data_IF_195965074966
#
_entry.id   IF_195965074966
#
_cell.length_a   1.000
_cell.length_b   1.000
_cell.length_c   1.000
_cell.angle_alpha   90.00
_cell.angle_beta   90.00
_cell.angle_gamma   90.00
#
_symmetry.space_group_name_H-M   'P 1'
#
loop_
_entity.id
_entity.type
_entity.pdbx_description
1 polymer ?
#
# COMPACT_ATOMS: atom_id res chain seq x y z
N UNK A 1 10.77 -6.35 -5.14
CA UNK A 1 11.82 -6.53 -3.90
C UNK A 1 10.87 -5.98 -2.68
N UNK A 2 10.53 -6.59 -1.34
CA UNK A 2 9.98 -6.19 -0.37
C UNK A 2 11.07 -4.93 0.07
N UNK A 3 10.23 -3.87 0.36
CA UNK A 3 10.64 -2.73 0.91
C UNK A 3 10.88 -2.47 2.65
N UNK A 4 10.87 -3.43 3.32
CA UNK A 4 10.94 -3.62 4.68
C UNK A 4 11.68 -4.56 4.81
N UNK A 5 12.54 -4.40 6.34
CA UNK A 5 13.70 -4.19 6.90
C UNK A 5 13.15 -4.95 8.32
N UNK A 6 14.08 -5.97 8.86
CA UNK A 6 13.81 -6.74 9.86
C UNK A 6 15.27 -6.22 10.58
N UNK A 7 15.59 -6.05 11.83
CA UNK A 7 16.74 -5.92 12.30
C UNK A 7 16.75 -6.65 13.70
N UNK A 8 17.44 -7.35 14.17
CA UNK A 8 17.78 -7.73 15.28
C UNK A 8 18.92 -7.12 15.87
N UNK A 9 18.24 -6.05 16.96
CA UNK A 9 18.98 -5.46 18.17
C UNK A 9 19.18 -6.10 19.09
N UNK A 10 18.68 -7.23 19.36
CA UNK A 10 19.60 -8.32 20.92
C UNK A 10 20.87 -8.11 21.18
N UNK A 11 21.02 -8.44 22.40
CA UNK A 11 22.31 -8.85 22.93
C UNK A 11 22.46 -9.84 23.69
N UNK A 12 23.25 -10.76 23.67
CA UNK A 12 23.39 -11.90 24.43
C UNK A 12 22.56 -12.87 24.53
N UNK A 13 21.06 -13.07 23.71
CA UNK A 13 20.02 -13.95 23.63
C UNK A 13 20.41 -15.31 23.69
N UNK A 14 20.22 -15.84 24.29
CA UNK A 14 20.51 -17.85 23.96
C UNK A 14 19.54 -17.93 23.56
N UNK A 15 19.83 -19.24 22.45
CA UNK A 15 19.15 -19.36 21.26
C UNK A 15 18.79 -19.02 20.69
N UNK A 16 18.86 -17.59 20.09
CA UNK A 16 18.56 -16.33 19.32
C UNK A 16 18.57 -16.95 18.18
N UNK A 17 19.79 -17.67 17.63
CA UNK A 17 20.49 -18.03 16.48
C UNK A 17 19.47 -19.38 15.68
N UNK A 18 18.61 -20.24 16.76
CA UNK A 18 18.08 -21.48 16.29
C UNK A 18 16.40 -21.37 16.03
N UNK A 19 16.04 -19.84 16.09
CA UNK A 19 14.80 -19.49 16.14
C UNK A 19 15.16 -18.43 15.07
N UNK A 20 16.20 -17.97 14.24
CA UNK A 20 16.26 -16.85 13.17
C UNK A 20 15.18 -17.33 12.21
N UNK A 21 15.64 -18.59 11.52
CA UNK A 21 14.67 -18.78 10.00
C UNK A 21 13.18 -18.81 10.56
N UNK A 22 12.78 -18.82 11.57
CA UNK A 22 11.61 -18.85 12.06
C UNK A 22 10.64 -17.24 12.39
N UNK A 23 11.91 -16.72 12.64
CA UNK A 23 11.79 -15.12 13.15
C UNK A 23 11.64 -14.35 11.56
N UNK A 24 11.97 -14.97 11.06
CA UNK A 24 12.02 -14.28 9.34
C UNK A 24 11.20 -14.54 8.68
N UNK A 25 10.45 -15.88 8.57
CA UNK A 25 9.82 -16.42 8.35
C UNK A 25 8.24 -15.46 9.11
N UNK A 26 8.31 -15.62 10.04
CA UNK A 26 6.91 -14.70 10.86
C UNK A 26 6.59 -13.10 10.51
N UNK A 27 7.98 -12.58 10.26
CA UNK A 27 8.23 -11.04 9.49
C UNK A 27 8.05 -11.13 8.28
N UNK A 28 8.32 -12.20 7.49
CA UNK A 28 7.48 -12.56 6.15
C UNK A 28 6.16 -12.29 5.49
N UNK A 29 5.50 -13.60 6.42
CA UNK A 29 3.79 -13.61 6.37
C UNK A 29 3.67 -12.24 7.20
N UNK A 30 4.16 -11.26 7.92
CA UNK A 30 3.38 -10.01 8.61
C UNK A 30 3.49 -9.09 7.42
N UNK A 31 4.58 -9.32 6.91
CA UNK A 31 4.70 -8.23 5.32
C UNK A 31 3.71 -8.87 4.66
N UNK A 32 3.07 -9.88 4.18
CA UNK A 32 2.06 -10.56 3.06
C UNK A 32 1.01 -9.80 3.69
N UNK A 33 0.21 -10.02 4.68
CA UNK A 33 -0.77 -9.97 5.02
C UNK A 33 -1.13 -8.86 6.20
N UNK A 34 -1.02 -7.46 6.20
CA UNK A 34 -0.56 -6.48 6.80
C UNK A 34 -2.36 -6.40 7.78
N UNK A 35 -2.27 -5.40 8.99
CA UNK A 35 -3.38 -5.99 10.08
C UNK A 35 -4.45 -4.86 9.72
N UNK A 36 -4.54 -3.76 9.13
CA UNK A 36 -5.94 -3.51 8.53
C UNK A 36 -6.33 -4.42 7.72
N UNK A 37 -6.20 -3.83 6.65
CA UNK A 37 -7.13 -5.09 5.31
C UNK A 37 -6.59 -6.51 4.76
N UNK A 38 -5.63 -6.89 5.44
CA UNK A 38 -4.85 -7.80 4.75
C UNK A 38 -4.03 -7.96 3.49
N UNK A 39 -3.91 -6.80 3.01
CA UNK A 39 -3.16 -6.17 2.26
C UNK A 39 -1.53 -6.20 2.28
N UNK A 40 -0.62 -6.04 1.22
CA UNK A 40 0.75 -5.99 1.60
C UNK A 40 1.50 -4.67 2.09
N UNK A 41 2.07 -5.55 3.05
CA UNK A 41 2.74 -3.82 4.06
C UNK A 41 4.26 -3.78 2.79
N UNK A 42 4.85 -2.30 2.39
CA UNK A 42 5.39 -1.94 2.72
C UNK A 42 6.32 -0.69 3.31
N UNK A 43 7.42 -0.32 3.15
CA UNK A 43 8.58 0.78 3.90
C UNK A 43 8.19 0.21 5.38
N UNK A 44 7.84 -0.28 5.93
CA UNK A 44 8.39 -0.77 7.60
C UNK A 44 9.85 -1.25 8.21
N UNK A 45 10.30 -0.48 8.97
CA UNK A 45 11.55 -1.17 9.77
C UNK A 45 10.87 -2.00 11.09
N UNK A 46 11.31 -2.77 11.33
CA UNK A 46 10.66 -3.98 12.48
C UNK A 46 12.42 -4.16 13.28
N UNK A 47 12.12 -3.63 14.51
CA UNK A 47 13.34 -4.25 14.89
C UNK A 47 12.76 -4.78 16.30
N UNK A 48 13.90 -5.71 16.36
CA UNK A 48 13.63 -6.36 17.76
C UNK A 48 14.84 -6.51 19.25
N UNK A 49 14.42 -5.99 19.82
CA UNK A 49 15.14 -4.79 21.12
C UNK A 49 15.38 -5.89 22.16
N UNK A 50 14.15 -7.16 22.54
CA UNK A 50 15.10 -8.36 23.34
C UNK A 50 13.49 -9.27 23.03
N UNK A 51 14.31 -10.69 23.42
CA UNK A 51 13.49 -11.75 23.28
C UNK A 51 13.74 -12.60 24.62
N UNK A 52 12.45 -13.56 25.17
CA UNK A 52 12.83 -14.26 26.16
C UNK A 52 12.19 -15.70 25.11
N UNK A 53 13.72 -16.49 25.62
CA UNK A 53 13.35 -18.00 24.56
C UNK A 53 13.43 -19.09 25.71
N UNK A 54 12.32 -20.06 25.32
CA UNK A 54 12.36 -21.42 26.06
C UNK A 54 14.06 -22.02 25.51
N UNK A 55 14.42 -22.72 26.56
CA UNK A 55 15.23 -23.64 26.86
C UNK A 55 15.32 -25.23 25.42
N UNK A 56 13.72 -25.75 25.85
CA UNK A 56 13.42 -26.70 25.45
C UNK A 56 13.15 -26.64 23.91
N UNK A 57 13.53 -27.10 22.86
CA UNK A 57 13.33 -26.99 21.72
C UNK A 57 11.39 -27.52 21.31
N UNK A 58 11.00 -28.08 22.18
CA UNK A 58 9.66 -28.60 21.91
C UNK A 58 8.69 -27.77 22.05
N UNK A 59 9.42 -26.37 22.82
CA UNK A 59 8.26 -25.32 22.96
C UNK A 59 8.71 -23.82 22.49
N UNK A 60 9.64 -24.78 21.52
CA UNK A 60 9.53 -23.57 20.12
C UNK A 60 9.71 -24.15 18.68
N UNK A 61 8.41 -24.57 18.78
CA UNK A 61 8.02 -25.03 17.10
C UNK A 61 7.44 -24.04 16.59
N UNK A 62 7.50 -24.10 15.32
CA UNK A 62 6.31 -23.12 14.51
C UNK A 62 5.15 -22.36 14.58
N UNK A 63 4.38 -23.63 15.35
CA UNK A 63 2.91 -23.37 15.49
C UNK A 63 3.01 -21.81 16.80
N UNK A 64 4.21 -22.11 17.69
CA UNK A 64 4.32 -21.17 18.95
C UNK A 64 5.28 -19.70 18.42
N UNK A 65 5.93 -20.26 17.37
CA UNK A 65 6.80 -18.75 17.34
C UNK A 65 5.89 -18.09 16.27
N UNK A 66 5.82 -18.46 15.21
CA UNK A 66 5.18 -17.42 14.42
C UNK A 66 4.21 -16.77 14.49
N UNK A 67 2.83 -16.84 15.44
CA UNK A 67 2.15 -16.70 15.68
C UNK A 67 2.63 -14.95 16.87
N UNK A 68 3.15 -15.74 17.66
CA UNK A 68 4.09 -14.60 19.03
C UNK A 68 5.36 -13.69 17.70
N UNK A 69 5.55 -13.79 16.85
CA UNK A 69 6.45 -12.71 16.24
C UNK A 69 5.55 -12.05 15.64
N UNK A 70 4.27 -12.35 14.80
CA UNK A 70 3.46 -12.25 14.07
C UNK A 70 2.58 -10.84 14.83
N UNK A 71 1.99 -11.16 16.06
CA UNK A 71 1.24 -10.56 16.45
C UNK A 71 1.68 -9.14 16.90
N UNK A 72 2.64 -8.75 17.64
CA UNK A 72 3.69 -7.91 17.97
C UNK A 72 3.93 -6.71 16.68
N UNK A 73 4.26 -7.27 15.81
CA UNK A 73 4.40 -6.69 14.29
C UNK A 73 3.36 -5.90 14.52
N UNK A 74 2.14 -6.64 14.56
CA UNK A 74 0.97 -6.02 14.12
C UNK A 74 0.23 -4.84 14.59
N UNK A 75 0.45 -5.41 16.64
CA UNK A 75 0.36 -4.21 17.64
C UNK A 75 1.06 -2.81 17.13
N UNK A 76 2.26 -3.29 16.54
CA UNK A 76 3.65 -1.92 16.65
C UNK A 76 3.14 -1.09 15.48
N UNK A 77 2.54 -1.62 14.25
CA UNK A 77 1.79 -0.89 13.33
C UNK A 77 0.85 0.21 13.66
N UNK A 78 -0.12 -0.60 14.52
CA UNK A 78 -1.52 0.07 14.44
C UNK A 78 -0.52 1.22 15.35
N UNK A 79 -0.19 0.70 16.42
CA UNK A 79 0.53 2.04 17.23
C UNK A 79 0.93 3.12 16.49
N UNK A 80 2.15 2.64 15.87
CA UNK A 80 2.22 3.62 14.49
C UNK A 80 1.78 4.21 13.57
N UNK A 81 0.67 4.48 13.45
CA UNK A 81 -0.52 5.03 12.75
C UNK A 81 -0.44 4.31 11.42
N UNK A 82 -0.82 3.61 11.25
CA UNK A 82 -1.08 2.71 9.84
C UNK A 82 -1.33 3.53 9.10
N UNK A 83 -1.46 3.16 7.91
CA UNK A 83 -1.75 3.86 6.60
C UNK A 83 -2.46 2.76 5.38
N UNK A 84 -3.24 3.04 4.46
CA UNK A 84 -3.79 2.43 2.95
C UNK A 84 -2.65 3.54 2.01
N UNK A 85 -1.54 2.54 0.76
CA UNK A 85 -1.65 3.71 0.32
C UNK A 85 -2.40 2.80 -1.10
N UNK A 86 -2.42 3.96 -1.84
CA UNK A 86 -3.10 3.82 -3.15
C UNK A 86 -1.89 3.63 -4.56
N UNK A 87 -2.37 2.37 -5.76
CA UNK A 87 -1.53 3.03 -6.53
C UNK A 87 -1.78 3.61 -7.75
N UNK A 88 -0.78 4.95 -8.19
CA UNK A 88 -0.68 6.02 -8.98
C UNK A 88 -0.41 4.99 -10.27
N UNK A 89 -1.09 6.17 -11.61
CA UNK A 89 -0.51 5.89 -12.75
C UNK A 89 -0.21 7.25 -13.19
N UNK A 90 0.96 7.45 -13.51
CA UNK A 90 0.93 8.94 -14.45
C UNK A 90 0.38 8.33 -15.97
N UNK A 91 0.28 9.92 -16.29
CA UNK A 91 -0.60 9.65 -17.80
C UNK A 91 -0.12 10.67 -18.45
N UNK A 92 0.14 10.57 -19.56
CA UNK A 92 0.67 11.53 -21.09
C UNK A 92 -1.01 11.82 -21.53
N UNK A 93 -0.80 12.80 -21.98
CA UNK A 93 -2.26 12.99 -22.96
C UNK A 93 -1.50 13.84 -23.92
N UNK A 94 -1.93 13.70 -25.17
CA UNK A 94 -1.49 14.47 -26.58
C UNK A 94 -2.88 14.62 -27.01
N UNK A 95 -3.28 16.08 -27.40
CA UNK A 95 -4.09 16.36 -27.25
C UNK A 95 -4.14 17.88 -28.43
N UNK A 96 -5.56 18.10 -29.11
CA UNK A 96 -5.16 19.48 -30.46
C UNK A 96 -5.54 20.27 -28.61
N UNK A 97 -5.09 21.55 -29.10
CA UNK A 97 -5.36 22.68 -27.45
C UNK A 97 -7.17 22.54 -27.67
N UNK A 98 -7.83 23.12 -28.35
CA UNK A 98 -9.31 22.87 -28.02
C UNK A 98 -9.97 21.97 -26.81
N UNK A 99 -9.08 20.95 -26.91
CA UNK A 99 -9.84 20.14 -25.88
C UNK A 99 -9.32 19.73 -24.65
N UNK A 100 -7.87 20.88 -24.23
CA UNK A 100 -7.20 21.38 -23.28
C UNK A 100 -8.26 20.77 -21.90
N UNK A 101 -9.16 22.13 -22.01
CA UNK A 101 -9.91 22.65 -20.51
C UNK A 101 -10.69 21.15 -20.60
N UNK A 102 -11.04 20.27 -21.73
CA UNK A 102 -12.26 19.17 -21.20
C UNK A 102 -10.76 17.62 -20.13
N UNK A 103 -9.42 18.13 -20.56
CA UNK A 103 -8.98 16.46 -20.10
C UNK A 103 -8.27 17.37 -18.78
N UNK A 104 -8.28 18.50 -18.82
CA UNK A 104 -8.02 19.21 -17.34
C UNK A 104 -9.53 19.46 -16.09
N UNK A 105 -10.46 19.20 -16.94
CA UNK A 105 -12.05 19.25 -15.88
C UNK A 105 -11.81 17.42 -15.29
N UNK A 106 -11.41 16.29 -16.81
CA UNK A 106 -11.75 15.41 -16.24
C UNK A 106 -10.60 14.28 -15.65
N UNK A 107 -9.05 14.97 -15.30
CA UNK A 107 -8.27 14.54 -14.33
C UNK A 107 -9.02 15.58 -12.97
N UNK A 108 -9.07 16.79 -12.54
CA UNK A 108 -9.73 16.96 -11.29
C UNK A 108 -11.01 16.27 -10.78
N UNK A 109 -11.85 15.78 -11.79
CA UNK A 109 -13.15 15.05 -11.21
C UNK A 109 -12.57 13.72 -10.91
N UNK A 110 -11.60 13.03 -11.30
CA UNK A 110 -10.85 11.61 -10.90
C UNK A 110 -9.96 11.68 -9.97
N UNK A 111 -9.77 12.52 -8.74
CA UNK A 111 -8.52 13.09 -7.77
C UNK A 111 -7.41 13.47 -8.60
N UNK A 112 -7.11 13.17 -9.59
CA UNK A 112 -5.39 13.57 -10.47
C UNK A 112 -5.46 14.78 -10.19
N UNK A 113 -3.86 14.60 -9.79
CA UNK A 113 -3.19 15.75 -9.94
C UNK A 113 -2.15 16.00 -11.03
N UNK A 114 -1.99 17.37 -11.27
CA UNK A 114 -1.65 17.78 -12.64
C UNK A 114 0.08 17.88 -12.29
N UNK A 115 1.05 17.61 -13.51
CA UNK A 115 1.99 17.45 -12.68
C UNK A 115 2.59 18.64 -13.87
N UNK A 116 2.34 19.06 -14.93
CA UNK A 116 2.88 19.57 -15.98
C UNK A 116 1.73 20.06 -17.32
N UNK A 117 2.16 21.13 -17.68
CA UNK A 117 0.95 21.28 -19.17
C UNK A 117 2.31 22.18 -20.49
N UNK A 118 2.43 21.05 -21.46
CA UNK A 118 3.31 21.62 -22.36
C UNK A 118 2.09 21.90 -24.18
N UNK A 119 2.56 23.16 -24.37
CA UNK A 119 1.83 23.17 -25.73
C UNK A 119 2.56 24.13 -26.41
N UNK A 120 2.59 23.68 -27.71
CA UNK A 120 3.73 22.84 -28.79
C UNK A 120 2.51 23.80 -30.28
N UNK A 121 2.44 24.62 -30.76
CA UNK A 121 1.59 24.77 -31.96
C UNK A 121 0.18 24.64 -31.47
N UNK A 122 -0.56 24.16 -32.20
CA UNK A 122 -2.37 23.50 -32.00
C UNK A 122 -2.07 22.29 -31.44
N UNK A 123 -1.07 21.99 -30.53
CA UNK A 123 -1.21 20.75 -30.02
C UNK A 123 -0.99 21.27 -28.16
N UNK A 124 -1.50 20.13 -27.49
CA UNK A 124 -0.82 20.20 -25.88
C UNK A 124 -0.87 18.92 -25.85
N UNK A 125 0.59 19.02 -24.36
CA UNK A 125 0.46 17.47 -23.87
C UNK A 125 0.33 17.88 -22.04
N UNK A 126 -0.29 17.02 -21.72
CA UNK A 126 -0.83 17.20 -20.34
C UNK A 126 -0.10 16.27 -19.89
N UNK A 127 0.56 16.19 -18.54
CA UNK A 127 1.25 15.31 -17.71
C UNK A 127 0.18 15.15 -16.18
N UNK A 128 0.34 14.08 -16.17
CA UNK A 128 -0.97 14.23 -15.06
C UNK A 128 -0.46 12.13 -13.97
N UNK A 129 -0.82 12.64 -12.78
CA UNK A 129 -0.94 11.57 -11.79
C UNK A 129 -2.52 11.04 -11.55
N UNK A 130 -3.13 9.84 -11.83
CA UNK A 130 -4.16 9.08 -11.17
C UNK A 130 -3.84 8.19 -10.60
N UNK A 131 -5.16 8.10 -9.32
CA UNK A 131 -5.38 6.83 -9.07
C UNK A 131 -5.90 5.99 -9.69
N UNK A 132 -5.10 4.70 -9.75
CA UNK A 132 -5.49 3.17 -10.69
C UNK A 132 -7.02 3.21 -10.39
N UNK A 133 -7.53 3.05 -8.72
CA UNK A 133 -9.39 3.22 -8.54
C UNK A 133 -10.28 4.03 -9.11
N UNK A 134 -9.23 5.28 -9.99
CA UNK A 134 -10.43 6.17 -10.45
C UNK A 134 -10.10 6.45 -12.31
N UNK A 135 -9.56 4.96 -12.72
CA UNK A 135 -9.18 5.28 -14.02
C UNK A 135 -10.35 3.79 -14.53
N UNK A 136 -10.59 3.11 -13.91
CA UNK A 136 -11.81 2.27 -14.98
C UNK A 136 -12.88 2.97 -15.83
N UNK A 137 -13.07 2.83 -16.75
CA UNK A 137 -14.04 3.75 -17.54
C UNK A 137 -13.41 4.45 -18.59
N UNK A 138 -11.92 5.48 -17.94
CA UNK A 138 -11.33 6.50 -18.32
C UNK A 138 -10.78 6.45 -20.01
N UNK A 139 -10.58 5.51 -20.49
CA UNK A 139 -10.18 5.62 -22.27
C UNK A 139 -11.40 5.47 -22.38
N UNK A 140 -13.03 5.68 -22.06
CA UNK A 140 -14.10 5.86 -22.97
C UNK A 140 -14.44 7.02 -22.67
N UNK A 141 -14.64 7.97 -21.67
CA UNK A 141 -14.05 9.78 -21.32
C UNK A 141 -13.22 10.33 -21.70
N UNK A 142 -12.33 9.86 -21.86
CA UNK A 142 -10.95 10.58 -22.80
C UNK A 142 -11.66 10.52 -24.48
N UNK A 143 -12.07 9.45 -25.00
CA UNK A 143 -12.32 9.78 -26.31
C UNK A 143 -13.89 10.46 -26.87
N UNK A 144 -14.66 10.23 -25.33
CA UNK A 144 -15.88 11.44 -24.90
C UNK A 144 -15.36 13.08 -25.39
N UNK A 145 -14.12 13.36 -24.85
CA UNK A 145 -14.08 14.46 -23.94
C UNK A 145 -13.58 15.02 -25.10
N UNK A 146 -12.64 14.55 -26.10
CA UNK A 146 -11.91 14.60 -27.24
C UNK A 146 -12.26 14.61 -28.31
N UNK A 147 -13.75 14.33 -28.62
CA UNK A 147 -14.08 13.27 -29.60
C UNK A 147 -13.30 12.16 -30.57
N UNK A 148 -12.47 11.45 -29.53
CA UNK A 148 -11.33 10.60 -30.39
C UNK A 148 -9.68 11.19 -30.79
N UNK A 149 -9.99 12.20 -30.58
CA UNK A 149 -8.25 12.79 -30.85
C UNK A 149 -7.32 12.87 -30.00
N UNK A 150 -7.59 12.26 -28.64
CA UNK A 150 -6.64 12.34 -27.81
C UNK A 150 -5.99 11.01 -27.95
N UNK A 151 -4.38 10.92 -27.98
CA UNK A 151 -3.49 9.98 -27.49
C UNK A 151 -3.24 10.16 -26.70
N UNK A 152 -2.81 8.89 -25.74
CA UNK A 152 -2.63 8.87 -24.20
C UNK A 152 -1.93 7.49 -23.99
N UNK A 153 -0.88 7.43 -22.78
CA UNK A 153 -0.09 6.95 -22.43
C UNK A 153 -0.37 6.88 -20.83
N UNK A 154 -0.13 5.73 -20.00
CA UNK A 154 0.05 5.29 -18.63
C UNK A 154 0.62 4.65 -18.77
N UNK A 155 1.99 5.01 -17.46
CA UNK A 155 3.20 4.50 -16.32
C UNK A 155 2.74 4.35 -15.34
N UNK A 156 3.22 3.07 -14.96
CA UNK A 156 3.34 2.98 -13.34
C UNK A 156 3.73 4.14 -12.45
N UNK A 157 3.08 4.74 -11.23
CA UNK A 157 4.16 5.93 -10.42
C UNK A 157 4.53 5.75 -9.08
N UNK A 158 3.89 4.26 -8.78
CA UNK A 158 4.11 3.55 -7.57
C UNK A 158 3.02 4.05 -6.80
N UNK A 159 3.17 3.95 -5.19
CA UNK A 159 2.04 3.73 -4.68
C UNK A 159 2.02 5.09 -3.39
N UNK A 160 0.93 5.71 -3.24
CA UNK A 160 0.75 6.61 -2.46
C UNK A 160 -0.35 7.12 -1.37
N UNK A 161 0.15 7.32 -0.60
CA UNK A 161 -0.63 7.42 1.09
C UNK A 161 -2.41 8.02 0.42
N UNK A 162 -3.18 6.85 0.70
CA UNK A 162 -4.45 7.07 0.43
C UNK A 162 -5.20 8.66 1.21
N UNK A 163 -5.78 9.30 1.04
CA UNK A 163 -6.33 10.37 1.69
C UNK A 163 -6.95 9.85 3.05
N UNK A 164 -6.96 10.54 4.19
CA UNK A 164 -7.56 10.02 5.61
C UNK A 164 -9.43 10.36 5.68
N UNK A 165 -10.03 10.62 4.35
CA UNK A 165 -11.22 10.37 4.19
C UNK A 165 -11.55 9.47 3.99
N UNK A 166 -11.23 8.79 2.88
CA UNK A 166 -11.47 7.54 2.20
C UNK A 166 -10.44 6.22 3.23
N UNK A 167 -10.07 6.48 4.02
CA UNK A 167 -9.67 4.99 4.37
C UNK A 167 -10.22 4.04 5.44
N UNK A 168 -11.64 4.82 5.73
CA UNK A 168 -11.91 4.22 6.80
C UNK A 168 -12.63 2.87 6.06
N UNK A 169 -13.69 3.59 4.53
CA UNK A 169 -14.27 3.23 3.92
C UNK A 169 -14.00 2.39 3.35
N UNK A 170 -12.30 2.64 2.60
CA UNK A 170 -11.78 1.41 1.97
C UNK A 170 -11.38 0.42 2.42
N UNK A 171 -10.79 0.16 3.34
CA UNK A 171 -10.98 -0.74 4.24
C UNK A 171 -11.77 -1.52 4.97
N UNK A 172 -13.13 -0.83 5.33
CA UNK A 172 -14.39 -1.84 5.53
C UNK A 172 -14.57 -2.23 4.37
N UNK A 173 -14.65 -2.09 2.60
CA UNK A 173 -14.52 -2.45 1.83
C UNK A 173 -13.97 -3.58 1.50
N UNK A 174 -11.95 -3.42 1.32
CA UNK A 174 -11.30 -4.69 1.23
C UNK A 174 -11.95 -5.58 2.53
N UNK A 175 -11.96 -5.58 3.40
CA UNK A 175 -12.25 -6.29 4.20
C UNK A 175 -14.08 -6.95 3.97
N UNK A 176 -14.82 -6.97 3.75
CA UNK A 176 -15.98 -7.07 3.17
C UNK A 176 -15.60 -7.82 2.07
N UNK A 177 -14.93 -7.56 0.98
CA UNK A 177 -14.46 -8.30 0.41
C UNK A 177 -14.03 -10.06 0.31
N UNK A 178 -12.94 -9.68 1.17
CA UNK A 178 -12.14 -10.97 1.62
C UNK A 178 -12.84 -11.48 2.73
N UNK A 179 -14.33 -11.13 3.20
CA UNK A 179 -14.92 -12.22 4.17
C UNK A 179 -14.83 -11.70 5.33
N UNK A 180 -13.98 -10.54 5.92
CA UNK A 180 -13.32 -10.27 7.49
C UNK A 180 -14.32 -9.38 7.85
N UNK A 181 -14.47 -9.33 9.19
CA UNK A 181 -15.79 -8.14 10.03
C UNK A 181 -14.96 -6.76 9.72
N UNK A 182 -15.99 -5.96 9.17
CA UNK A 182 -15.92 -4.67 8.71
C UNK A 182 -14.89 -3.53 9.46
N UNK A 183 -15.08 -4.07 10.83
CA UNK A 183 -14.24 -3.13 11.56
C UNK A 183 -12.59 -3.45 11.30
N UNK A 184 -11.66 -2.83 11.33
CA UNK A 184 -10.41 -2.72 11.86
C UNK A 184 -9.94 -3.49 13.26
N UNK A 185 -8.68 -4.07 13.24
CA UNK A 185 -8.61 -4.68 14.67
C UNK A 185 -8.06 -3.55 14.58
N UNK A 186 -7.90 -3.40 16.46
CA UNK A 186 -7.03 -2.59 17.68
C UNK A 186 -5.61 -3.25 18.18
N UNK A 187 -4.69 -2.07 18.09
CA UNK A 187 -3.86 -3.10 19.05
C UNK A 187 -4.07 -3.75 19.99
N UNK A 188 -5.31 -3.91 20.79
CA UNK A 188 -5.75 -4.76 21.83
C UNK A 188 -5.91 -5.97 21.32
N UNK A 189 -6.61 -6.45 20.09
CA UNK A 189 -6.21 -7.53 19.76
C UNK A 189 -5.25 -8.52 19.44
N UNK A 190 -3.80 -7.65 19.51
CA UNK A 190 -2.79 -8.83 19.21
C UNK A 190 -1.64 -8.65 20.16
N UNK A 191 -2.23 -8.19 21.60
CA UNK A 191 -1.52 -7.93 22.82
C UNK A 191 -1.66 -8.63 23.62
N UNK A 192 -2.37 -10.01 23.05
CA UNK A 192 -2.84 -11.20 23.98
C UNK A 192 -2.12 -11.83 24.06
#
# INVERSE_FOLDING_TARGET
KNNSILINDTRGIQYMNEIEELVIQGFEEAMQKGPLAKEKVVGVKVRIIDAQIHEDPVHRGPAQLLPTIKRPIYAGMLYAGTVLQEPKQKVLFQIPQEYTANIISLIGGRRGQMLDIQQEGETATINAKLPVSEMFGFANEVRGATQGRAIWYQEYAGYETLPRDLLLKTVQDIRKRKGDPPEPPTPQDFMD
#
